data_IF_989237639051
#
_entry.id   IF_989237639051
#
_cell.length_a   1.000
_cell.length_b   1.000
_cell.length_c   1.000
_cell.angle_alpha   90.00
_cell.angle_beta   90.00
_cell.angle_gamma   90.00
#
_symmetry.space_group_name_H-M   'P 1'
#
loop_
_entity.id
_entity.type
_entity.pdbx_description
1 polymer ?
#
# COMPACT_ATOMS: atom_id res chain seq x y z
N UNK A 1 18.62 44.76 -79.25
CA UNK A 1 19.52 44.01 -78.91
C UNK A 1 19.13 43.58 -77.32
N UNK A 2 19.16 41.83 -77.66
CA UNK A 2 18.58 40.98 -76.18
C UNK A 2 19.63 41.05 -75.14
N UNK A 3 19.00 41.25 -73.81
CA UNK A 3 20.19 40.40 -72.73
C UNK A 3 19.35 40.03 -72.04
N UNK A 4 18.84 38.54 -71.63
CA UNK A 4 18.05 37.99 -70.66
C UNK A 4 18.78 38.30 -69.26
N UNK A 5 18.26 38.61 -68.36
CA UNK A 5 18.89 38.32 -67.32
C UNK A 5 18.45 36.83 -66.36
N UNK A 6 19.62 36.29 -66.26
CA UNK A 6 18.99 34.87 -65.46
C UNK A 6 19.87 35.13 -64.11
N UNK A 7 18.85 34.91 -63.29
CA UNK A 7 19.11 35.05 -61.42
C UNK A 7 19.04 33.47 -61.04
N UNK A 8 20.19 33.09 -60.80
CA UNK A 8 20.49 31.71 -59.90
C UNK A 8 20.19 31.87 -58.39
N UNK A 9 19.12 31.42 -58.36
CA UNK A 9 19.05 31.01 -56.68
C UNK A 9 20.16 29.94 -56.53
N UNK A 10 20.44 29.85 -55.57
CA UNK A 10 21.31 28.94 -54.11
C UNK A 10 20.08 28.19 -53.61
N UNK A 11 19.85 26.92 -53.98
CA UNK A 11 19.42 26.08 -53.19
C UNK A 11 19.89 25.29 -51.98
N UNK A 12 19.84 25.58 -51.10
CA UNK A 12 20.50 25.00 -49.63
C UNK A 12 19.31 23.85 -49.49
N UNK A 13 19.61 22.21 -48.99
CA UNK A 13 18.32 21.49 -48.95
C UNK A 13 18.25 21.60 -47.52
N UNK A 14 16.70 21.56 -47.06
CA UNK A 14 16.32 21.94 -45.99
C UNK A 14 15.96 20.39 -44.64
N UNK A 15 17.03 19.80 -45.33
CA UNK A 15 17.09 17.69 -44.85
C UNK A 15 18.15 18.14 -43.54
N UNK A 16 18.97 19.23 -43.57
CA UNK A 16 19.87 18.78 -42.13
C UNK A 16 18.75 19.81 -40.97
N UNK A 17 17.74 20.45 -41.15
CA UNK A 17 16.95 21.35 -39.64
C UNK A 17 15.71 20.09 -39.07
N UNK A 18 15.52 19.40 -40.07
CA UNK A 18 14.17 18.35 -39.23
C UNK A 18 14.66 17.03 -38.19
N UNK A 19 16.33 16.86 -38.86
CA UNK A 19 17.04 15.99 -37.77
C UNK A 19 17.23 16.77 -36.43
N UNK A 20 17.54 18.29 -36.27
CA UNK A 20 17.72 18.94 -35.08
C UNK A 20 16.80 19.04 -34.03
N UNK A 21 15.37 18.70 -34.59
CA UNK A 21 14.18 18.91 -33.86
C UNK A 21 13.42 17.86 -33.26
N UNK A 22 13.44 16.12 -33.87
CA UNK A 22 13.33 15.47 -33.59
C UNK A 22 14.46 14.85 -32.00
N UNK A 23 15.49 15.44 -32.24
CA UNK A 23 16.27 15.37 -30.60
C UNK A 23 15.88 16.53 -29.30
N UNK A 24 15.54 17.34 -29.82
CA UNK A 24 14.72 18.34 -28.80
C UNK A 24 13.31 18.27 -28.14
N UNK A 25 13.03 17.07 -28.85
CA UNK A 25 11.07 16.89 -28.41
C UNK A 25 11.68 15.37 -27.59
N UNK A 26 12.37 14.83 -27.20
CA UNK A 26 12.62 13.71 -26.17
C UNK A 26 13.21 13.97 -24.96
N UNK A 27 12.60 14.76 -24.67
CA UNK A 27 13.68 15.54 -23.17
C UNK A 27 12.44 16.50 -22.50
N UNK A 28 11.24 16.80 -23.09
CA UNK A 28 10.15 17.30 -22.35
C UNK A 28 8.91 16.94 -22.84
N UNK A 29 8.49 16.03 -21.63
CA UNK A 29 7.19 15.56 -21.16
C UNK A 29 6.93 14.50 -20.09
N UNK A 30 7.61 14.50 -18.96
CA UNK A 30 7.75 14.09 -18.28
C UNK A 30 6.44 14.24 -17.17
N UNK A 31 5.59 15.11 -17.90
CA UNK A 31 4.34 16.03 -17.01
C UNK A 31 3.21 15.69 -17.83
N UNK A 32 2.60 14.40 -17.68
CA UNK A 32 1.34 14.62 -18.47
C UNK A 32 1.17 12.98 -17.41
N UNK A 33 0.64 13.59 -16.04
CA UNK A 33 -0.05 13.12 -15.22
C UNK A 33 -1.63 13.12 -15.56
N UNK A 34 -2.25 12.52 -15.71
CA UNK A 34 -3.48 12.36 -15.85
C UNK A 34 -4.20 12.98 -14.73
N UNK A 35 -4.81 13.94 -14.35
CA UNK A 35 -5.48 14.33 -12.97
C UNK A 35 -7.13 13.72 -13.17
N UNK A 36 -6.64 12.30 -13.03
CA UNK A 36 -8.03 11.99 -12.79
C UNK A 36 -8.71 12.46 -11.48
N UNK A 37 -9.85 13.53 -11.81
CA UNK A 37 -10.57 14.21 -10.99
C UNK A 37 -10.86 13.43 -9.59
N UNK A 38 -10.74 14.13 -8.70
CA UNK A 38 -10.55 13.24 -7.33
C UNK A 38 -12.38 13.76 -6.57
N UNK A 39 -13.15 11.96 -7.69
CA UNK A 39 -14.30 12.27 -7.25
C UNK A 39 -14.45 10.71 -6.91
N UNK A 40 -13.29 10.13 -6.93
CA UNK A 40 -13.36 8.42 -6.27
C UNK A 40 -13.53 8.77 -4.89
N UNK A 41 -15.08 9.32 -4.20
CA UNK A 41 -15.66 9.08 -3.41
C UNK A 41 -14.83 9.42 -1.85
N UNK A 42 -14.40 10.41 -1.67
CA UNK A 42 -13.35 11.15 -0.96
C UNK A 42 -14.50 10.95 0.39
N UNK A 43 -15.08 9.65 0.94
CA UNK A 43 -16.11 9.68 2.25
C UNK A 43 -15.51 8.87 3.53
N UNK A 44 -13.94 9.29 3.53
CA UNK A 44 -13.39 9.03 4.77
C UNK A 44 -12.17 9.72 5.16
N UNK A 45 -12.28 11.07 4.87
CA UNK A 45 -11.57 12.39 5.12
C UNK A 45 -12.12 12.21 6.74
N UNK A 46 -10.81 12.22 7.70
CA UNK A 46 -10.96 12.04 9.06
C UNK A 46 -12.19 13.67 9.29
N UNK A 47 -13.57 13.61 9.25
CA UNK A 47 -14.80 14.55 9.94
C UNK A 47 -14.11 13.87 11.46
N UNK A 48 -13.82 15.38 12.09
CA UNK A 48 -14.32 15.32 13.57
C UNK A 48 -15.50 14.25 14.50
N UNK A 49 -16.60 14.26 13.88
CA UNK A 49 -17.57 13.84 13.63
C UNK A 49 -17.98 12.00 14.08
N UNK A 50 -16.68 11.72 13.55
CA UNK A 50 -16.54 10.24 12.75
C UNK A 50 -14.88 9.50 13.47
N UNK A 51 -15.13 9.59 14.92
CA UNK A 51 -13.52 9.08 15.05
C UNK A 51 -12.95 8.12 14.88
N UNK A 52 -12.02 7.56 13.88
CA UNK A 52 -11.63 6.10 13.80
C UNK A 52 -11.06 6.01 15.02
N UNK A 53 -10.75 4.47 14.89
CA UNK A 53 -9.97 3.31 15.90
C UNK A 53 -8.86 2.77 15.19
N UNK A 54 -7.67 2.74 16.07
CA UNK A 54 -6.59 1.96 15.74
C UNK A 54 -6.38 0.85 15.88
N UNK A 55 -5.91 -0.17 15.54
CA UNK A 55 -5.85 -1.60 16.26
C UNK A 55 -4.48 -1.76 15.31
N UNK A 56 -3.09 -2.57 16.43
CA UNK A 56 -1.82 -2.87 16.13
C UNK A 56 -1.59 -4.48 16.11
N UNK A 57 -1.49 -4.48 15.26
CA UNK A 57 -0.53 -6.16 15.38
C UNK A 57 0.61 -6.10 14.44
N UNK A 58 1.35 -7.16 14.95
CA UNK A 58 2.40 -8.22 14.55
C UNK A 58 2.11 -9.56 13.60
N UNK A 59 2.32 -9.88 12.54
CA UNK A 59 2.24 -11.27 12.26
C UNK A 59 3.33 -11.42 10.67
N UNK A 60 4.36 -11.06 10.93
CA UNK A 60 5.05 -11.57 10.09
C UNK A 60 6.14 -10.19 9.48
N UNK A 61 6.59 -10.46 8.48
CA UNK A 61 6.80 -9.06 7.17
C UNK A 61 5.91 -7.67 7.57
N UNK A 62 6.39 -6.98 7.54
CA UNK A 62 5.11 -5.63 7.77
C UNK A 62 4.37 -5.30 6.71
N UNK A 63 5.60 -5.76 5.35
CA UNK A 63 4.82 -5.73 3.75
C UNK A 63 4.02 -6.26 3.32
N UNK A 64 3.75 -7.42 3.45
CA UNK A 64 2.68 -8.68 3.43
C UNK A 64 1.76 -8.40 4.28
N UNK A 65 1.83 -7.97 6.03
CA UNK A 65 1.05 -7.76 6.84
C UNK A 65 0.32 -6.50 6.67
N UNK A 66 0.67 -5.00 6.19
CA UNK A 66 0.49 -3.81 6.08
C UNK A 66 -0.63 -4.53 4.82
N UNK A 67 -0.90 -5.33 3.83
CA UNK A 67 -1.60 -5.35 2.86
C UNK A 67 -3.12 -6.07 2.80
N UNK A 68 -2.02 -7.39 3.94
CA UNK A 68 -3.65 -7.65 4.61
C UNK A 68 -4.65 -7.25 4.90
N UNK A 69 -4.78 -6.07 5.42
CA UNK A 69 -5.50 -5.64 5.84
C UNK A 69 -6.48 -4.31 4.49
N UNK A 70 -5.60 -4.03 3.61
CA UNK A 70 -6.08 -2.63 3.03
C UNK A 70 -7.13 -3.03 2.36
N UNK A 71 -7.49 -4.27 1.93
CA UNK A 71 -8.82 -4.30 0.93
C UNK A 71 -10.25 -4.54 2.20
N UNK A 72 -10.12 -4.52 3.29
CA UNK A 72 -11.20 -5.04 4.25
C UNK A 72 -11.68 -3.72 4.42
N UNK A 73 -13.18 -4.03 3.67
CA UNK A 73 -14.07 -2.90 3.85
C UNK A 73 -14.19 -2.37 5.55
N UNK A 74 -14.56 -1.33 5.71
CA UNK A 74 -14.46 -0.17 7.29
C UNK A 74 -12.82 0.66 7.31
N UNK A 75 -11.82 -0.62 6.95
CA UNK A 75 -10.01 -0.15 6.98
C UNK A 75 -9.94 1.31 6.02
N UNK A 76 -9.42 1.96 7.15
CA UNK A 76 -8.91 3.31 5.85
C UNK A 76 -8.17 3.69 5.80
N UNK A 77 -7.36 2.97 6.87
CA UNK A 77 -5.90 3.39 6.43
C UNK A 77 -4.99 2.47 7.39
N UNK A 78 -3.41 1.89 6.55
CA UNK A 78 -2.74 0.87 7.36
C UNK A 78 -1.43 1.55 6.97
N UNK A 79 -0.37 1.39 8.12
CA UNK A 79 0.78 1.71 8.35
C UNK A 79 2.19 0.98 8.82
N UNK A 80 2.91 0.69 8.49
CA UNK A 80 4.08 -0.25 8.42
C UNK A 80 4.79 0.63 9.79
N UNK A 81 5.46 -0.40 11.22
CA UNK A 81 5.78 0.28 11.99
C UNK A 81 6.45 -0.85 13.02
N UNK A 82 6.51 -0.55 14.32
CA UNK A 82 7.97 -1.35 15.21
C UNK A 82 6.81 -0.85 16.39
N UNK A 83 6.36 -2.32 17.46
CA UNK A 83 5.73 -2.27 18.65
C UNK A 83 6.41 -3.17 19.10
N UNK A 84 5.66 -3.12 20.62
CA UNK A 84 6.34 -4.57 21.76
C UNK A 84 7.66 -4.34 22.07
N UNK A 85 8.24 -3.15 21.52
CA UNK A 85 9.59 -3.31 22.70
C UNK A 85 10.59 -2.11 23.11
N UNK A 86 11.12 -1.92 23.63
CA UNK A 86 11.95 -0.91 24.51
C UNK A 86 12.80 0.43 23.79
N UNK A 87 13.28 0.32 23.17
CA UNK A 87 13.85 0.97 21.92
C UNK A 87 13.44 2.08 21.38
N UNK A 88 13.78 3.47 21.81
CA UNK A 88 13.15 4.54 21.59
C UNK A 88 13.70 5.07 19.35
N UNK A 89 12.97 5.26 18.98
CA UNK A 89 13.41 5.36 17.48
C UNK A 89 13.60 4.16 17.25
N UNK A 90 12.97 3.09 17.40
CA UNK A 90 13.68 2.13 16.17
C UNK A 90 13.74 2.34 14.80
N UNK A 91 14.33 1.85 14.15
CA UNK A 91 14.85 1.93 12.39
C UNK A 91 14.89 0.58 11.88
N UNK A 92 14.73 -0.32 10.57
CA UNK A 92 15.08 -1.01 10.03
C UNK A 92 15.79 -1.99 10.24
N UNK A 93 16.94 -1.43 10.02
CA UNK A 93 18.50 -2.27 10.44
C UNK A 93 18.59 -2.23 11.78
N UNK A 94 18.13 -1.42 13.32
CA UNK A 94 17.89 -1.50 14.04
C UNK A 94 16.93 -1.70 14.96
N UNK A 95 15.58 -2.58 15.21
CA UNK A 95 14.63 -2.05 15.64
C UNK A 95 14.73 -2.50 16.97
N UNK A 96 15.61 -3.05 17.60
CA UNK A 96 15.91 -3.68 18.96
C UNK A 96 14.74 -5.22 19.24
N UNK A 97 14.43 -5.23 20.31
CA UNK A 97 13.13 -6.20 20.67
C UNK A 97 12.12 -5.74 20.08
N UNK A 98 11.32 -4.48 19.25
CA UNK A 98 10.49 -4.75 18.81
C UNK A 98 10.36 -5.80 17.31
N UNK A 99 8.44 -5.82 17.40
CA UNK A 99 8.09 -6.74 15.93
C UNK A 99 7.67 -5.81 14.86
N UNK A 100 8.04 -6.18 14.09
CA UNK A 100 8.10 -5.36 13.03
C UNK A 100 5.73 -5.60 13.10
N UNK A 101 5.59 -4.50 12.87
CA UNK A 101 3.77 -4.59 13.28
C UNK A 101 2.82 -3.98 12.47
N UNK A 102 2.18 -3.55 12.22
CA UNK A 102 0.94 -2.86 11.12
C UNK A 102 -0.47 -2.46 12.27
N UNK A 103 0.12 -0.93 11.93
CA UNK A 103 -1.69 -0.26 12.73
C UNK A 103 -2.50 -0.10 11.35
N UNK A 104 -3.43 -0.23 11.94
CA UNK A 104 -4.66 -0.19 11.07
C UNK A 104 -6.01 0.68 11.84
N UNK A 105 -6.07 1.62 10.80
CA UNK A 105 -6.97 2.85 11.14
C UNK A 105 -8.29 2.25 10.54
N UNK A 106 -9.62 2.38 11.09
CA UNK A 106 -10.72 2.01 10.90
C UNK A 106 -12.02 2.70 11.45
N UNK A 107 -12.82 2.98 10.38
CA UNK A 107 -14.76 2.81 11.20
C UNK A 107 -15.23 1.94 11.73
N UNK A 108 -15.05 2.17 13.24
CA UNK A 108 -15.93 1.75 14.22
C UNK A 108 -17.40 1.06 13.95
N UNK A 109 -17.81 1.90 12.79
CA UNK A 109 -19.78 1.60 12.58
C UNK A 109 -19.37 0.61 10.95
N UNK A 110 -18.36 0.13 10.81
CA UNK A 110 -18.31 -0.26 9.18
C UNK A 110 -17.83 -2.17 10.00
N UNK A 111 -16.56 -1.93 10.35
CA UNK A 111 -15.74 -3.04 11.21
C UNK A 111 -15.60 -2.65 12.40
N UNK A 112 -15.66 -4.19 13.03
CA UNK A 112 -15.28 -4.02 14.87
C UNK A 112 -13.79 -5.12 14.80
N UNK A 113 -13.48 -4.48 15.86
CA UNK A 113 -12.13 -4.97 16.02
C UNK A 113 -12.05 -6.69 16.06
N UNK A 114 -13.18 -7.45 16.37
CA UNK A 114 -13.50 -8.78 16.11
C UNK A 114 -12.92 -9.20 15.04
N UNK A 115 -13.60 -8.31 13.81
CA UNK A 115 -13.64 -8.55 12.44
C UNK A 115 -12.18 -8.60 12.11
N UNK A 116 -10.96 -7.40 12.42
CA UNK A 116 -10.12 -7.50 12.24
C UNK A 116 -9.50 -8.90 13.21
N UNK A 117 -9.43 -9.27 14.17
CA UNK A 117 -8.81 -10.51 14.54
C UNK A 117 -9.12 -11.56 13.94
N UNK A 118 -9.97 -11.99 13.02
CA UNK A 118 -10.42 -12.77 12.19
C UNK A 118 -9.73 -12.79 11.08
N UNK A 119 -9.61 -11.33 10.41
CA UNK A 119 -8.91 -11.00 8.99
C UNK A 119 -7.00 -11.17 9.75
N UNK A 120 -6.43 -11.17 10.74
CA UNK A 120 -5.16 -11.31 11.71
C UNK A 120 -5.17 -13.05 11.57
N UNK A 121 -5.94 -13.58 12.23
CA UNK A 121 -5.73 -15.00 11.92
C UNK A 121 -5.47 -15.84 10.76
N UNK A 122 -6.67 -15.30 9.81
CA UNK A 122 -6.15 -16.08 8.81
C UNK A 122 -5.33 -15.53 7.70
N UNK A 123 -4.73 -14.52 7.91
CA UNK A 123 -2.81 -14.10 7.41
C UNK A 123 -2.08 -14.69 7.54
N UNK A 124 -1.40 -15.00 8.40
CA UNK A 124 -0.19 -15.60 8.63
C UNK A 124 -0.52 -17.36 9.42
N UNK A 125 0.54 -17.55 9.80
CA UNK A 125 0.88 -19.12 10.99
C UNK A 125 0.95 -18.74 12.47
N UNK A 126 0.06 -18.61 12.86
CA UNK A 126 -0.26 -18.54 14.82
C UNK A 126 0.64 -18.98 15.31
N UNK A 127 1.28 -20.66 15.19
CA UNK A 127 1.63 -21.31 15.90
C UNK A 127 3.75 -21.53 15.63
N UNK A 128 3.76 -20.62 14.66
CA UNK A 128 5.05 -20.06 14.23
C UNK A 128 6.05 -19.49 15.66
N UNK A 129 6.84 -19.58 15.64
CA UNK A 129 7.54 -19.16 16.78
C UNK A 129 9.12 -18.25 16.27
N UNK A 130 8.95 -17.15 16.70
CA UNK A 130 9.95 -15.88 16.24
C UNK A 130 10.17 -16.51 14.81
N UNK A 131 8.64 -16.32 13.82
CA UNK A 131 8.93 -16.02 12.78
C UNK A 131 7.21 -16.71 11.72
N UNK A 132 7.43 -15.89 10.27
CA UNK A 132 6.67 -16.23 9.41
C UNK A 132 7.40 -16.97 8.27
N UNK A 133 6.63 -17.98 7.98
CA UNK A 133 7.17 -18.38 6.39
C UNK A 133 8.28 -18.59 6.47
N UNK A 134 8.99 -18.04 5.55
CA UNK A 134 10.54 -17.72 5.26
C UNK A 134 11.33 -16.98 6.11
N UNK A 135 10.71 -15.96 6.98
CA UNK A 135 11.44 -14.95 7.74
C UNK A 135 11.74 -15.54 9.36
N UNK A 136 12.64 -15.50 9.66
CA UNK A 136 12.90 -15.94 10.67
C UNK A 136 13.44 -14.71 11.52
N UNK A 137 13.04 -14.73 12.90
CA UNK A 137 13.63 -13.74 13.68
C UNK A 137 12.56 -13.41 14.62
N UNK A 138 12.75 -12.51 15.69
CA UNK A 138 11.88 -12.64 17.05
C UNK A 138 10.93 -10.93 17.03
N UNK A 139 11.63 -10.28 15.59
CA UNK A 139 10.49 -8.89 14.79
C UNK A 139 9.40 -9.71 13.97
N UNK A 140 10.09 -11.06 13.61
CA UNK A 140 8.69 -11.72 12.66
C UNK A 140 7.18 -12.26 13.67
N UNK A 141 7.48 -12.34 14.86
CA UNK A 141 7.00 -13.12 15.62
C UNK A 141 5.36 -12.81 15.14
N UNK A 142 4.10 -13.67 15.60
CA UNK A 142 3.01 -13.26 15.60
C UNK A 142 3.01 -12.73 16.96
N UNK A 143 1.90 -11.49 17.28
CA UNK A 143 1.84 -10.53 18.40
C UNK A 143 0.14 -9.88 18.44
N UNK A 144 -0.49 -9.55 19.26
CA UNK A 144 -1.87 -8.56 19.22
C UNK A 144 -0.98 -7.16 20.25
N UNK A 145 -1.67 -6.48 19.83
CA UNK A 145 -1.01 -4.63 20.73
C UNK A 145 -2.70 -3.92 20.47
N UNK A 146 -3.06 -4.17 22.44
CA UNK A 146 -4.03 -3.96 22.76
C UNK A 146 -4.12 -2.55 23.39
N UNK A 147 -5.55 -1.62 23.42
CA UNK A 147 -5.10 -0.27 23.84
C UNK A 147 -6.21 -0.14 24.74
N UNK A 148 -6.84 -1.28 25.38
CA UNK A 148 -8.18 -1.12 26.22
C UNK A 148 -8.32 -2.88 26.63
N UNK A 149 -9.33 -2.73 27.92
CA UNK A 149 -9.37 -4.11 28.34
C UNK A 149 -10.47 -4.68 27.40
N UNK A 150 -11.10 -3.78 27.29
CA UNK A 150 -12.50 -4.45 25.65
C UNK A 150 -11.41 -5.48 24.95
N UNK A 151 -10.16 -4.77 24.23
CA UNK A 151 -9.76 -5.51 23.16
C UNK A 151 -8.73 -6.77 23.68
N UNK A 152 -8.65 -6.36 24.96
CA UNK A 152 -8.00 -7.12 25.78
C UNK A 152 -8.70 -8.42 25.55
N UNK A 153 -9.83 -8.17 26.22
CA UNK A 153 -10.83 -10.03 26.20
C UNK A 153 -11.04 -10.56 24.97
N UNK A 154 -11.39 -9.33 23.86
CA UNK A 154 -11.81 -9.84 22.73
C UNK A 154 -10.34 -10.60 21.90
N UNK A 155 -9.19 -10.30 21.89
CA UNK A 155 -8.11 -10.55 21.87
C UNK A 155 -8.09 -12.07 22.41
N UNK A 156 -8.34 -12.08 24.00
CA UNK A 156 -8.06 -13.39 24.45
C UNK A 156 -9.00 -14.66 23.92
N UNK A 157 -10.36 -14.05 24.09
CA UNK A 157 -11.41 -15.29 23.45
C UNK A 157 -11.18 -15.81 22.20
N UNK A 158 -9.96 -14.48 21.50
CA UNK A 158 -10.24 -15.19 19.92
C UNK A 158 -8.84 -16.19 19.70
N UNK A 159 -7.61 -15.52 20.65
CA UNK A 159 -6.79 -16.45 20.61
C UNK A 159 -6.79 -18.05 21.56
N UNK A 160 -8.10 -18.12 22.42
CA UNK A 160 -8.85 -19.45 22.73
C UNK A 160 -9.66 -20.39 21.62
N UNK A 161 -10.08 -19.27 20.90
CA UNK A 161 -10.84 -20.05 19.65
C UNK A 161 -10.39 -20.58 18.92
N UNK A 162 -8.91 -19.97 18.08
CA UNK A 162 -7.37 -20.24 17.01
C UNK A 162 -7.09 -21.48 18.22
N UNK A 163 -6.86 -21.70 18.78
CA UNK A 163 -6.33 -22.57 19.60
C UNK A 163 -7.13 -24.11 19.73
N UNK A 164 -8.00 -23.73 19.67
CA UNK A 164 -9.16 -24.75 19.51
C UNK A 164 -9.54 -25.25 18.08
N UNK A 165 -9.18 -24.36 17.03
CA UNK A 165 -8.95 -24.90 15.72
C UNK A 165 -7.60 -25.71 15.37
N UNK A 166 -6.94 -25.18 16.30
CA UNK A 166 -5.43 -26.18 16.12
C UNK A 166 -5.26 -27.16 17.35
N UNK A 167 -5.64 -28.59 16.37
CA UNK A 167 -5.56 -29.91 17.49
C UNK A 167 -4.33 -30.21 17.62
N UNK A 168 -3.20 -29.81 16.75
CA UNK A 168 -1.67 -30.69 16.93
C UNK A 168 -0.80 -29.53 17.04
N UNK A 169 -0.75 -28.05 17.40
CA UNK A 169 -0.23 -27.11 17.98
C UNK A 169 -0.65 -26.16 19.04
N UNK A 170 0.34 -25.62 20.01
CA UNK A 170 0.02 -24.07 19.87
C UNK A 170 0.19 -22.88 19.42
N UNK A 171 -1.02 -22.31 19.74
CA UNK A 171 -1.08 -20.56 19.17
C UNK A 171 0.25 -19.84 19.71
N UNK A 172 1.09 -19.61 19.10
CA UNK A 172 1.79 -18.68 20.02
C UNK A 172 1.98 -17.40 20.08
N UNK A 173 0.99 -16.57 19.44
CA UNK A 173 0.40 -15.42 19.44
C UNK A 173 0.99 -14.71 20.58
N UNK A 174 1.26 -13.63 20.71
CA UNK A 174 1.44 -13.24 22.46
C UNK A 174 0.24 -11.99 22.35
N UNK A 175 -0.33 -11.99 23.58
CA UNK A 175 -1.29 -10.74 23.30
C UNK A 175 -0.53 -9.34 24.51
N UNK A 176 0.08 -8.33 24.37
CA UNK A 176 0.67 -7.36 25.09
C UNK A 176 -0.24 -6.30 24.68
N UNK A 177 0.20 -5.37 25.96
CA UNK A 177 -0.63 -3.95 26.20
C UNK A 177 0.22 -3.16 24.82
N UNK A 178 -0.38 -2.30 24.44
CA UNK A 178 0.14 -1.66 23.03
C UNK A 178 0.73 -0.57 23.84
N UNK A 179 2.19 -0.34 23.83
CA UNK A 179 2.67 0.90 23.77
C UNK A 179 3.17 2.14 23.09
N UNK A 180 4.74 2.35 22.97
CA UNK A 180 4.50 3.60 21.37
C UNK A 180 4.74 2.45 20.42
N UNK A 181 3.34 2.84 18.90
CA UNK A 181 4.00 2.49 17.92
C UNK A 181 4.45 3.23 17.15
N UNK A 182 5.89 2.95 16.56
CA UNK A 182 6.65 3.80 15.96
C UNK A 182 6.95 3.38 14.56
N UNK A 183 6.15 4.70 13.64
CA UNK A 183 6.48 4.45 12.03
C UNK A 183 7.05 4.11 11.69
N UNK A 184 7.46 3.12 10.52
CA UNK A 184 8.93 2.59 9.61
C UNK A 184 8.85 3.85 8.60
N UNK A 185 9.89 3.66 8.08
CA UNK A 185 10.52 4.90 7.26
C UNK A 185 9.60 4.62 6.05
N UNK A 186 9.88 5.64 4.96
CA UNK A 186 8.49 5.79 4.06
C UNK A 186 8.69 4.87 3.04
N UNK A 187 9.62 4.16 2.56
CA UNK A 187 10.30 3.26 1.77
C UNK A 187 9.49 2.33 2.05
N UNK A 188 9.27 1.65 3.17
CA UNK A 188 8.62 0.61 3.83
C UNK A 188 6.99 0.80 3.94
N UNK A 189 6.57 1.82 3.96
CA UNK A 189 4.95 2.42 3.54
C UNK A 189 4.26 1.85 2.05
N UNK A 190 3.42 1.42 2.24
CA UNK A 190 2.36 0.66 0.82
C UNK A 190 3.30 0.17 -0.27
N UNK A 191 4.45 -1.00 0.51
CA UNK A 191 5.30 -1.59 -0.41
C UNK A 191 5.13 -2.41 -1.56
N UNK A 192 4.05 -3.07 -1.36
CA UNK A 192 3.50 -4.35 -2.13
C UNK A 192 2.85 -3.05 -3.37
N UNK A 193 2.67 -2.14 -2.76
CA UNK A 193 1.37 -1.05 -4.51
C UNK A 193 2.94 -0.17 -5.06
N UNK A 194 4.01 0.02 -3.99
CA UNK A 194 5.47 0.70 -4.31
C UNK A 194 5.83 -0.47 -6.19
N UNK A 195 5.78 -1.94 -5.66
CA UNK A 195 6.56 -2.69 -6.56
C UNK A 195 5.57 -3.11 -7.69
N UNK A 196 4.53 -1.84 -8.08
CA UNK A 196 3.83 -1.85 -9.34
C UNK A 196 3.57 -0.62 -9.52
N UNK A 197 4.69 0.50 -10.39
CA UNK A 197 5.03 1.43 -11.04
C UNK A 197 3.68 1.98 -11.82
N UNK A 198 3.43 1.00 -12.51
CA UNK A 198 1.83 1.29 -12.85
C UNK A 198 0.69 2.27 -12.24
N UNK A 199 0.65 1.23 -11.10
CA UNK A 199 -0.74 1.48 -10.05
C UNK A 199 -0.30 2.72 -9.53
N UNK A 200 0.61 3.09 -9.54
CA UNK A 200 0.86 4.18 -8.72
C UNK A 200 1.02 5.02 -10.04
N UNK A 201 1.42 5.19 -10.89
CA UNK A 201 1.15 6.39 -11.97
C UNK A 201 -0.27 6.45 -12.43
N UNK A 202 -1.47 5.31 -11.89
CA UNK A 202 -2.31 5.24 -12.18
C UNK A 202 -3.31 6.45 -11.41
N UNK A 203 -2.58 6.24 -9.80
CA UNK A 203 -2.75 7.14 -8.30
C UNK A 203 -2.47 8.55 -8.30
N UNK A 204 -1.66 8.94 -9.62
CA UNK A 204 -1.28 10.55 -9.73
C UNK A 204 0.31 10.55 -9.44
N UNK A 205 0.85 9.26 -8.94
CA UNK A 205 2.06 9.28 -8.45
C UNK A 205 2.14 10.61 -7.18
N UNK A 206 1.22 10.29 -6.19
CA UNK A 206 1.94 10.83 -4.57
C UNK A 206 2.28 11.14 -4.17
N UNK A 207 2.93 12.00 -3.51
CA UNK A 207 3.76 12.24 -2.54
C UNK A 207 4.08 11.06 -1.52
N UNK A 208 5.25 10.82 -0.72
CA UNK A 208 5.26 9.94 0.32
C UNK A 208 4.25 10.17 1.55
N UNK A 209 4.46 11.40 1.75
CA UNK A 209 3.28 11.38 2.89
C UNK A 209 1.76 11.81 2.86
N UNK A 210 1.29 11.50 1.40
CA UNK A 210 0.07 11.83 0.93
C UNK A 210 -0.29 9.88 0.84
N UNK A 211 0.33 9.40 0.19
CA UNK A 211 0.72 7.91 -0.47
C UNK A 211 0.27 7.31 1.07
N UNK A 212 0.89 7.73 2.34
CA UNK A 212 0.75 6.78 3.57
C UNK A 212 -0.37 6.92 4.05
N UNK A 213 -1.25 8.05 4.21
CA UNK A 213 -2.58 8.78 4.12
C UNK A 213 -3.67 8.45 3.53
N UNK A 214 -3.31 7.63 2.28
CA UNK A 214 -4.57 7.83 1.23
C UNK A 214 -4.85 6.06 1.38
N UNK A 215 -6.75 6.29 1.65
CA UNK A 215 -7.17 5.31 1.85
C UNK A 215 -7.48 4.28 0.03
N UNK A 216 -7.32 5.23 -1.05
CA UNK A 216 -6.98 4.49 -2.04
C UNK A 216 -5.84 3.41 -2.02
N UNK A 217 -4.70 3.89 -1.52
CA UNK A 217 -3.19 3.73 -1.71
C UNK A 217 -3.47 2.52 -0.75
N UNK A 218 -3.97 2.90 0.51
CA UNK A 218 -4.30 1.58 1.56
C UNK A 218 -4.74 -0.06 0.75
N UNK A 219 -6.14 0.39 -0.04
CA UNK A 219 -6.79 -0.47 -1.02
C UNK A 219 -5.80 -1.14 -1.96
N UNK A 220 -5.26 -0.38 -2.84
CA UNK A 220 -4.31 -0.78 -3.59
C UNK A 220 -3.24 -1.35 -2.96
N UNK A 221 -2.48 -0.98 -2.18
CA UNK A 221 -1.26 -1.84 -1.46
C UNK A 221 -1.78 -3.46 -1.79
N UNK A 222 -3.16 -3.85 -0.80
CA UNK A 222 -4.08 -5.02 -0.67
C UNK A 222 -4.25 -5.57 -1.97
N UNK A 223 -4.69 -5.26 -2.70
CA UNK A 223 -4.83 -5.11 -4.24
C UNK A 223 -3.45 -5.71 -5.12
N UNK A 224 -2.24 -4.63 -4.97
CA UNK A 224 -1.46 -5.28 -5.84
C UNK A 224 -0.30 -6.62 -4.61
N UNK A 225 -0.91 -7.18 -3.26
CA UNK A 225 -0.39 -8.03 -2.65
C UNK A 225 -1.39 -9.43 -3.08
N UNK A 226 -2.56 -9.00 -3.70
CA UNK A 226 -3.47 -10.22 -4.13
C UNK A 226 -4.23 -10.36 -3.14
N UNK A 227 -4.42 -9.73 -1.89
CA UNK A 227 -4.98 -9.90 -0.53
C UNK A 227 -6.22 -9.45 -0.35
N UNK A 228 -7.08 -9.10 -1.37
CA UNK A 228 -8.46 -8.49 -1.56
C UNK A 228 -9.54 -9.70 -1.48
N UNK A 229 -10.44 -9.87 -1.24
CA UNK A 229 -11.60 -10.41 -1.30
C UNK A 229 -11.80 -10.67 -2.65
N UNK A 230 -12.11 -11.84 -3.40
CA UNK A 230 -12.29 -12.12 -4.69
C UNK A 230 -13.32 -11.50 -5.14
N UNK A 231 -14.38 -10.50 -4.68
CA UNK A 231 -15.39 -9.85 -5.73
C UNK A 231 -14.47 -8.69 -5.74
N UNK A 232 -13.69 -7.89 -4.54
CA UNK A 232 -12.80 -6.65 -4.90
C UNK A 232 -11.56 -6.77 -5.73
N UNK A 233 -11.45 -7.46 -5.84
CA UNK A 233 -9.85 -7.95 -6.96
C UNK A 233 -10.69 -7.70 -8.29
N UNK A 234 -11.66 -8.53 -8.64
CA UNK A 234 -12.21 -8.46 -9.99
C UNK A 234 -13.20 -6.90 -10.18
N UNK A 235 -13.08 -6.52 -8.94
CA UNK A 235 -13.69 -5.48 -9.22
C UNK A 235 -12.73 -3.88 -9.76
N UNK A 236 -11.59 -4.03 -8.98
CA UNK A 236 -10.38 -3.37 -9.33
C UNK A 236 -9.52 -3.84 -10.50
N UNK A 237 -9.59 -5.08 -10.70
CA UNK A 237 -9.29 -5.58 -12.46
C UNK A 237 -9.95 -4.65 -13.63
N UNK A 238 -11.49 -4.83 -13.53
CA UNK A 238 -12.44 -4.45 -14.46
C UNK A 238 -12.09 -3.04 -14.13
N UNK A 239 -12.04 -2.36 -13.25
CA UNK A 239 -11.42 -1.30 -13.18
C UNK A 239 -9.93 -0.39 -14.16
N UNK A 240 -8.92 -1.00 -13.56
CA UNK A 240 -8.18 -1.07 -14.46
C UNK A 240 -7.49 -1.01 -16.10
N UNK A 241 -8.57 -2.42 -15.90
CA UNK A 241 -8.52 -2.81 -17.28
C UNK A 241 -9.19 -2.13 -17.99
N UNK A 242 -10.45 -1.42 -17.55
CA UNK A 242 -10.95 -0.15 -18.26
C UNK A 242 -10.15 1.15 -18.77
N UNK A 243 -9.70 1.59 -18.06
CA UNK A 243 -8.70 2.51 -18.02
C UNK A 243 -7.67 2.01 -19.05
N UNK A 244 -6.83 1.05 -18.91
CA UNK A 244 -5.75 0.59 -19.79
C UNK A 244 -6.60 0.87 -21.39
N UNK A 245 -7.50 0.13 -21.74
CA UNK A 245 -8.66 -0.06 -22.92
C UNK A 245 -8.92 1.87 -23.50
N UNK A 246 -9.31 2.54 -22.62
CA UNK A 246 -9.68 3.79 -22.86
C UNK A 246 -8.63 4.70 -22.93
N UNK A 247 -7.60 4.60 -21.74
CA UNK A 247 -6.72 6.06 -21.57
C UNK A 247 -4.96 5.57 -22.56
N UNK A 248 -4.78 4.45 -22.82
CA UNK A 248 -3.59 4.31 -23.87
C UNK A 248 -3.83 3.56 -24.89
N UNK A 249 -4.40 4.59 -25.53
CA UNK A 249 -4.21 3.98 -27.23
C UNK A 249 -2.66 4.18 -27.93
N UNK A 250 -1.96 5.08 -27.37
CA UNK A 250 -0.46 5.35 -27.71
C UNK A 250 0.76 3.85 -27.70
N UNK A 251 -0.15 2.81 -26.99
CA UNK A 251 0.42 1.50 -26.97
C UNK A 251 0.17 0.09 -27.97
N UNK A 252 -0.98 0.64 -28.73
CA UNK A 252 -1.69 -0.12 -30.05
C UNK A 252 -0.87 0.14 -31.01
N UNK A 253 0.08 1.05 -31.28
CA UNK A 253 0.33 2.03 -32.33
C UNK A 253 1.57 1.59 -32.56
N UNK A 254 2.53 1.33 -31.18
CA UNK A 254 3.72 0.55 -31.76
C UNK A 254 4.00 -0.74 -31.49
#
# INVERSE_FOLDING_TARGET
>A
MAISLKRNRFFIPYTNLVFFFFLCVSLLDKTVSIRISNQISDTVVDSPDRPLKSAVFALGSFWRSEAAFGCINGVVRTSAGYAGGTKTNPEYRNLGDHAESVQVEYDPRIIGYRQLLDVFWSSHDSRQVFGQGPDVGNQYRSCIFTNSTEELRLASTSKEREQLNTRSSIVTTQIQQLGTFYRAEPDHQKFELKQHPFLIQLIGNMVEEELERSALATKLNGYAAELCPPRIQKHIDSRVNEIIRKGWPVLRDI
#
